data_IF_927832219306
#
_entry.id   IF_927832219306
#
_cell.length_a   1.000
_cell.length_b   1.000
_cell.length_c   1.000
_cell.angle_alpha   90.00
_cell.angle_beta   90.00
_cell.angle_gamma   90.00
#
_symmetry.space_group_name_H-M   'P 1'
#
loop_
_entity.id
_entity.type
_entity.pdbx_description
1 polymer ?
#
# COMPACT_ATOMS: atom_id res chain seq x y z
N UNK A 1 46.38 21.47 -14.04
CA UNK A 1 44.93 22.03 -13.19
C UNK A 1 43.90 21.73 -13.54
N UNK A 2 43.28 20.46 -12.71
CA UNK A 2 42.15 19.59 -13.43
C UNK A 2 40.93 20.23 -12.35
N UNK A 3 40.41 21.35 -12.45
CA UNK A 3 39.16 21.66 -11.59
C UNK A 3 37.36 20.73 -11.67
N UNK A 4 37.81 19.51 -11.03
CA UNK A 4 36.74 18.99 -11.05
C UNK A 4 35.92 19.11 -9.67
N UNK A 5 35.00 19.85 -10.18
CA UNK A 5 33.88 20.68 -9.30
C UNK A 5 32.63 19.58 -9.61
N UNK A 6 32.73 18.38 -9.65
CA UNK A 6 31.47 17.65 -9.95
C UNK A 6 30.81 17.40 -8.84
N UNK A 7 29.36 17.66 -8.53
CA UNK A 7 28.63 17.99 -7.28
C UNK A 7 28.26 16.48 -6.75
N UNK A 8 29.09 15.50 -6.34
CA UNK A 8 29.09 14.29 -5.72
C UNK A 8 27.49 13.99 -5.09
N UNK A 9 26.95 13.23 -5.79
CA UNK A 9 25.91 12.66 -4.57
C UNK A 9 26.32 12.37 -3.30
N UNK A 10 25.85 12.88 -2.07
CA UNK A 10 26.51 12.51 -0.84
C UNK A 10 25.68 11.47 -0.69
N UNK A 11 26.74 10.23 0.28
CA UNK A 11 25.72 9.06 0.68
C UNK A 11 24.74 9.21 1.30
N UNK A 12 23.29 9.13 1.46
CA UNK A 12 22.21 9.30 2.12
C UNK A 12 21.63 10.03 1.45
N UNK A 13 21.93 11.02 0.36
CA UNK A 13 21.40 11.90 -0.71
C UNK A 13 19.89 11.32 -1.27
N UNK A 14 19.03 11.13 -0.91
CA UNK A 14 17.64 10.35 -1.05
C UNK A 14 16.64 10.24 -0.47
N UNK A 15 15.52 9.60 -0.30
CA UNK A 15 14.52 9.34 0.23
C UNK A 15 14.72 7.57 0.38
N UNK A 16 15.33 7.11 1.64
CA UNK A 16 15.35 5.83 2.19
C UNK A 16 14.22 5.19 1.28
N UNK A 17 14.15 4.02 0.31
CA UNK A 17 13.22 3.26 -0.37
C UNK A 17 12.61 2.22 0.87
N UNK A 18 11.48 2.41 0.77
CA UNK A 18 10.43 1.04 1.63
C UNK A 18 11.02 -0.07 1.72
N UNK A 19 10.46 -0.70 2.72
CA UNK A 19 10.53 -2.19 2.15
C UNK A 19 10.06 -2.38 1.50
N UNK A 20 9.72 -3.49 0.59
CA UNK A 20 8.65 -4.09 -0.69
C UNK A 20 7.48 -4.58 0.39
N UNK A 21 7.62 -5.29 1.39
CA UNK A 21 6.43 -5.41 1.99
C UNK A 21 5.43 -3.95 2.66
N UNK A 22 5.71 -2.61 2.99
CA UNK A 22 5.72 -1.58 2.98
C UNK A 22 5.37 -0.92 1.96
N UNK A 23 5.56 -1.21 0.72
CA UNK A 23 5.18 -0.75 -0.88
C UNK A 23 3.77 -1.25 -1.25
N UNK A 24 2.87 -0.58 -1.29
CA UNK A 24 1.49 -0.88 -1.30
C UNK A 24 1.54 -1.36 -2.74
N UNK A 25 0.83 -2.44 -3.06
CA UNK A 25 0.99 -2.90 -4.29
C UNK A 25 -0.50 -3.07 -4.63
N UNK A 26 -0.70 -2.71 -6.19
CA UNK A 26 -1.93 -2.31 -6.58
C UNK A 26 -2.44 -3.83 -7.13
N UNK A 27 -3.69 -4.15 -7.00
CA UNK A 27 -4.10 -5.73 -7.57
C UNK A 27 -5.65 -5.56 -7.99
N UNK A 28 -5.54 -5.61 -9.35
CA UNK A 28 -7.05 -5.53 -10.02
C UNK A 28 -7.70 -7.20 -9.34
N UNK A 29 -9.07 -6.98 -8.99
CA UNK A 29 -10.39 -7.88 -8.24
C UNK A 29 -11.18 -7.49 -9.59
N UNK A 30 -11.87 -8.76 -9.48
CA UNK A 30 -13.47 -8.39 -10.28
C UNK A 30 -14.28 -8.91 -9.21
N UNK A 31 -15.04 -8.28 -8.54
CA UNK A 31 -16.33 -8.05 -7.67
C UNK A 31 -17.40 -7.60 -8.01
N UNK A 32 -18.51 -8.41 -7.54
CA UNK A 32 -20.05 -8.02 -8.19
C UNK A 32 -20.43 -6.75 -7.54
N UNK A 33 -21.61 -5.61 -8.11
CA UNK A 33 -21.41 -4.39 -7.86
C UNK A 33 -22.52 -4.32 -5.88
N UNK A 34 -22.95 -5.45 -5.32
CA UNK A 34 -23.29 -5.83 -4.17
C UNK A 34 -22.57 -5.90 -3.07
N UNK A 35 -21.50 -6.17 -3.69
CA UNK A 35 -19.89 -6.61 -2.88
C UNK A 35 -19.23 -5.11 -2.52
N UNK A 36 -19.26 -4.37 -3.94
CA UNK A 36 -18.90 -2.89 -3.52
C UNK A 36 -19.67 -1.93 -3.07
N UNK A 37 -20.52 -2.16 -2.69
CA UNK A 37 -21.43 -1.69 -2.06
C UNK A 37 -21.34 -1.77 -0.69
N UNK A 38 -20.88 -3.24 -0.67
CA UNK A 38 -21.17 -3.38 1.07
C UNK A 38 -19.66 -2.76 1.59
N UNK A 39 -18.55 -3.13 0.78
CA UNK A 39 -17.53 -2.22 1.23
C UNK A 39 -17.21 -1.22 1.89
N UNK A 40 -17.95 -0.07 0.82
CA UNK A 40 -18.63 1.17 1.11
C UNK A 40 -19.21 1.35 2.06
N UNK A 41 -20.24 0.48 2.78
CA UNK A 41 -20.77 0.62 3.55
C UNK A 41 -20.09 0.41 5.21
N UNK A 42 -19.94 -0.92 4.65
CA UNK A 42 -19.40 -1.32 5.93
C UNK A 42 -17.40 -1.19 6.72
N UNK A 43 -16.75 -0.87 5.20
CA UNK A 43 -15.36 -1.23 5.36
C UNK A 43 -15.10 0.27 6.47
N UNK A 44 -14.12 0.18 7.41
CA UNK A 44 -13.28 0.90 7.55
C UNK A 44 -12.17 2.00 6.97
N UNK A 45 -12.30 3.04 6.61
CA UNK A 45 -11.01 3.79 6.11
C UNK A 45 -11.71 4.79 5.20
N UNK A 46 -10.63 5.86 4.24
CA UNK A 46 -11.15 7.12 3.89
C UNK A 46 -11.46 7.13 2.33
N UNK A 47 -11.11 5.53 1.43
CA UNK A 47 -11.42 5.56 0.41
C UNK A 47 -11.53 4.21 0.01
N UNK A 48 -11.94 3.46 -0.64
CA UNK A 48 -12.78 2.18 -1.68
C UNK A 48 -11.33 1.36 -0.94
N UNK A 49 -10.35 1.69 -1.36
CA UNK A 49 -9.30 0.86 -1.48
C UNK A 49 -8.67 0.37 0.62
N UNK A 50 -8.91 0.80 1.23
CA UNK A 50 -8.72 1.27 2.50
C UNK A 50 -9.59 0.20 3.11
N UNK A 51 -11.05 0.47 3.04
CA UNK A 51 -12.14 0.12 2.86
C UNK A 51 -12.13 -1.50 3.22
N UNK A 52 -11.94 -1.43 1.53
CA UNK A 52 -11.59 -3.16 0.82
C UNK A 52 -10.15 -4.08 2.03
N UNK A 53 -9.15 -3.56 1.95
CA UNK A 53 -8.29 -4.03 2.74
C UNK A 53 -8.59 -4.59 3.97
N UNK A 54 -9.27 -3.04 4.62
CA UNK A 54 -9.58 -3.42 6.12
C UNK A 54 -10.57 -4.69 6.39
N UNK A 55 -11.50 -5.20 5.56
CA UNK A 55 -11.88 -6.01 6.02
C UNK A 55 -11.75 -7.23 5.30
N UNK A 56 -10.78 -7.53 4.48
CA UNK A 56 -9.86 -8.50 3.97
C UNK A 56 -8.98 -8.52 4.95
N UNK A 57 -8.05 -7.82 5.67
CA UNK A 57 -7.14 -8.26 6.66
C UNK A 57 -8.05 -8.57 7.94
N UNK A 58 -9.02 -8.27 8.22
CA UNK A 58 -10.04 -8.50 9.37
C UNK A 58 -10.27 -10.28 8.96
N UNK A 59 -11.20 -10.56 7.73
CA UNK A 59 -11.41 -12.03 7.59
C UNK A 59 -10.23 -13.39 7.41
N UNK A 60 -8.90 -12.33 7.00
CA UNK A 60 -7.53 -13.52 7.19
C UNK A 60 -7.60 -13.29 8.26
N UNK A 61 -7.69 -12.43 9.26
CA UNK A 61 -6.93 -12.63 11.09
C UNK A 61 -7.94 -13.78 11.40
N UNK A 62 -9.21 -13.75 10.98
CA UNK A 62 -10.26 -14.51 11.54
C UNK A 62 -10.22 -15.83 10.96
N UNK A 63 -9.65 -16.21 10.10
CA UNK A 63 -9.21 -17.30 9.25
C UNK A 63 -8.05 -18.36 10.04
N UNK A 64 -6.47 -17.19 10.61
CA UNK A 64 -5.41 -17.64 11.37
C UNK A 64 -5.94 -18.10 12.52
N UNK A 65 -6.93 -17.63 13.09
CA UNK A 65 -7.03 -17.59 14.47
C UNK A 65 -7.85 -18.89 14.92
N UNK A 66 -8.58 -19.47 13.77
CA UNK A 66 -9.55 -20.57 13.79
C UNK A 66 -8.62 -21.63 13.24
#
# INVERSE_FOLDING_TARGET
MSNGKRGGTRKGAGRTPLDECEKKKGFKIYIRENTKQEILKHGKGSNFSEKAVELIASEIKNRKNK
#
